data_IF_476883867913
#
_entry.id   IF_476883867913
#
_cell.length_a   1.000
_cell.length_b   1.000
_cell.length_c   1.000
_cell.angle_alpha   90.00
_cell.angle_beta   90.00
_cell.angle_gamma   90.00
#
_symmetry.space_group_name_H-M   'P 1'
#
loop_
_entity.id
_entity.type
_entity.pdbx_description
1 polymer ?
#
# COMPACT_ATOMS: atom_id res chain seq x y z
N UNK A 1 -6.47 -16.08 -10.10
CA UNK A 1 -6.37 -14.25 -10.54
C UNK A 1 -7.11 -13.51 -9.02
N UNK A 2 -6.08 -12.66 -8.48
CA UNK A 2 -6.62 -12.17 -7.72
C UNK A 2 -7.26 -10.87 -7.64
N UNK A 3 -8.11 -10.57 -6.24
CA UNK A 3 -8.92 -9.13 -6.77
C UNK A 3 -7.72 -8.26 -7.61
N UNK A 4 -6.41 -7.34 -7.28
CA UNK A 4 -5.91 -6.50 -7.45
C UNK A 4 -4.82 -6.84 -9.24
N UNK A 5 -4.83 -7.90 -9.47
CA UNK A 5 -4.81 -8.53 -10.55
C UNK A 5 -6.06 -8.24 -11.64
N UNK A 6 -6.93 -8.29 -11.84
CA UNK A 6 -8.27 -8.23 -12.27
C UNK A 6 -8.72 -6.61 -12.37
N UNK A 7 -8.32 -5.75 -11.03
CA UNK A 7 -8.33 -4.37 -10.94
C UNK A 7 -7.75 -3.82 -12.15
N UNK A 8 -6.26 -4.30 -11.89
CA UNK A 8 -5.24 -3.63 -12.97
C UNK A 8 -5.69 -3.71 -14.16
N UNK A 9 -6.19 -5.40 -14.53
CA UNK A 9 -6.45 -5.53 -15.93
C UNK A 9 -7.83 -4.51 -16.45
N UNK A 10 -8.64 -4.50 -15.23
CA UNK A 10 -9.91 -3.53 -15.63
C UNK A 10 -9.20 -2.14 -15.94
N UNK A 11 -8.34 -1.72 -15.62
CA UNK A 11 -8.16 -0.28 -15.61
C UNK A 11 -7.28 -0.04 -16.82
N UNK A 12 -6.57 -1.14 -16.99
CA UNK A 12 -6.04 -1.30 -18.81
C UNK A 12 -7.12 -1.97 -20.11
N UNK A 13 -7.90 -2.08 -19.25
CA UNK A 13 -9.45 -2.21 -20.58
C UNK A 13 -9.26 -1.02 -21.28
N UNK A 14 -9.58 -1.41 -22.72
CA UNK A 14 -9.29 0.51 -23.75
C UNK A 14 -11.53 0.41 -23.93
N UNK A 15 -11.72 -0.05 -23.06
CA UNK A 15 -13.51 -0.36 -23.44
C UNK A 15 -14.54 -0.71 -22.42
N UNK A 16 -13.62 -1.28 -21.16
CA UNK A 16 -14.94 -1.80 -19.85
C UNK A 16 -15.64 -2.62 -19.92
N UNK A 17 -15.55 -3.37 -20.91
CA UNK A 17 -16.20 -4.59 -21.49
C UNK A 17 -16.67 -4.94 -20.36
N UNK A 18 -18.47 -5.64 -20.45
CA UNK A 18 -19.15 -6.25 -19.59
C UNK A 18 -20.16 -6.91 -20.18
N UNK A 19 -20.21 -8.45 -20.31
CA UNK A 19 -20.67 -9.16 -21.59
C UNK A 19 -20.30 -10.42 -21.18
N UNK A 20 -21.20 -11.76 -21.06
CA UNK A 20 -20.92 -12.88 -20.43
C UNK A 20 -19.40 -13.49 -20.21
N UNK A 21 -18.08 -12.87 -20.95
CA UNK A 21 -17.28 -13.34 -21.23
C UNK A 21 -16.01 -12.47 -20.52
N UNK A 22 -16.54 -11.35 -20.64
CA UNK A 22 -15.47 -10.09 -20.10
C UNK A 22 -16.55 -9.32 -18.72
N UNK A 23 -15.79 -9.06 -17.65
CA UNK A 23 -16.58 -7.91 -16.38
C UNK A 23 -15.63 -7.05 -15.81
N UNK A 24 -14.90 -6.76 -17.10
CA UNK A 24 -14.31 -5.12 -16.32
C UNK A 24 -14.51 -3.89 -15.37
N UNK A 25 -16.09 -3.99 -15.89
CA UNK A 25 -16.71 -2.47 -15.31
C UNK A 25 -17.50 -3.23 -14.44
N UNK A 26 -17.92 -4.69 -13.91
CA UNK A 26 -17.73 -4.95 -12.55
C UNK A 26 -17.10 -5.11 -12.02
N UNK A 27 -15.71 -5.38 -12.13
CA UNK A 27 -14.49 -5.23 -10.97
C UNK A 27 -14.07 -3.90 -10.81
N UNK A 28 -14.57 -3.27 -11.74
CA UNK A 28 -14.73 -1.51 -11.16
C UNK A 28 -15.41 -1.11 -10.27
N UNK A 29 -16.81 -1.95 -10.49
CA UNK A 29 -17.92 -1.05 -9.73
C UNK A 29 -17.73 -1.75 -7.94
N UNK A 30 -17.53 -3.32 -8.07
CA UNK A 30 -17.34 -4.03 -7.36
C UNK A 30 -16.43 -2.93 -6.16
N UNK A 31 -14.92 -2.79 -6.69
CA UNK A 31 -13.95 -1.58 -5.85
C UNK A 31 -14.42 -0.51 -5.45
N UNK A 32 -15.61 0.14 -5.85
CA UNK A 32 -16.22 0.98 -5.25
C UNK A 32 -17.26 0.97 -4.49
N UNK A 33 -18.09 0.00 -4.42
CA UNK A 33 -18.76 -0.37 -3.84
C UNK A 33 -18.08 -1.00 -2.16
N UNK A 34 -16.93 -1.63 -2.63
CA UNK A 34 -16.46 -2.03 -0.88
C UNK A 34 -15.72 -1.12 -0.38
N UNK A 35 -16.04 0.24 -1.10
CA UNK A 35 -15.54 1.47 0.00
C UNK A 35 -14.53 1.37 0.82
N UNK A 36 -14.38 1.88 1.99
CA UNK A 36 -13.84 2.64 3.23
C UNK A 36 -12.26 2.74 2.53
N UNK A 37 -11.22 2.43 3.76
CA UNK A 37 -9.77 2.95 3.54
C UNK A 37 -8.94 2.15 2.26
N UNK A 38 -9.55 0.59 1.75
CA UNK A 38 -9.28 -0.14 1.02
C UNK A 38 -9.02 0.08 -0.54
N UNK A 39 -10.69 1.06 -0.31
CA UNK A 39 -11.22 1.40 -2.09
C UNK A 39 -10.03 2.90 -2.32
N UNK A 40 -10.16 3.20 -1.20
CA UNK A 40 -8.59 4.60 -1.65
C UNK A 40 -7.21 3.94 -1.81
N UNK A 41 -6.78 3.18 -1.04
CA UNK A 41 -5.67 2.10 -1.09
C UNK A 41 -5.48 1.75 -2.55
N UNK A 42 -6.46 1.22 -2.86
CA UNK A 42 -6.60 0.37 -4.61
C UNK A 42 -6.72 1.51 -5.21
N UNK A 43 -7.12 2.61 -5.38
CA UNK A 43 -6.86 4.01 -6.63
C UNK A 43 -5.69 4.39 -6.30
N UNK A 44 -5.22 4.58 -5.28
CA UNK A 44 -3.46 5.24 -4.94
C UNK A 44 -2.55 4.48 -5.17
N UNK A 45 -2.48 3.21 -5.42
CA UNK A 45 -1.65 2.41 -5.93
C UNK A 45 -1.83 2.10 -6.96
N UNK A 46 -2.91 1.66 -8.30
CA UNK A 46 -3.04 1.06 -8.99
C UNK A 46 -3.55 2.52 -10.15
N UNK A 47 -4.27 3.19 -9.39
CA UNK A 47 -5.11 4.05 -10.72
C UNK A 47 -4.44 5.52 -10.74
N UNK A 48 -4.09 5.96 -10.06
CA UNK A 48 -3.43 7.10 -9.82
C UNK A 48 -1.82 7.14 -10.25
N UNK A 49 -1.30 5.91 -10.74
CA UNK A 49 -0.05 6.21 -11.47
C UNK A 49 1.02 5.83 -10.90
N UNK A 50 0.94 5.99 -9.00
CA UNK A 50 2.31 5.54 -8.57
C UNK A 50 3.25 4.58 -9.12
N UNK A 51 2.91 3.54 -9.82
CA UNK A 51 3.79 2.60 -10.18
C UNK A 51 4.08 3.00 -11.66
N UNK A 52 3.73 3.66 -11.98
CA UNK A 52 4.27 3.99 -14.14
C UNK A 52 3.94 5.44 -14.50
N UNK A 53 3.37 6.76 -13.89
CA UNK A 53 3.43 7.95 -14.39
C UNK A 53 3.68 8.98 -13.20
N UNK A 54 4.68 10.05 -13.26
CA UNK A 54 4.08 11.34 -12.60
C UNK A 54 3.19 11.63 -12.73
N UNK A 55 2.89 11.83 -11.06
CA UNK A 55 1.63 12.47 -10.13
C UNK A 55 1.04 13.39 -11.12
N UNK A 56 0.22 13.18 -11.84
CA UNK A 56 -0.81 13.83 -12.81
C UNK A 56 -1.86 13.66 -13.24
N UNK A 57 -2.77 13.69 -11.69
CA UNK A 57 -4.22 13.43 -11.99
C UNK A 57 -4.79 13.60 -10.57
N UNK A 58 -4.47 13.01 -9.23
CA UNK A 58 -5.21 13.06 -8.04
C UNK A 58 -4.31 12.71 -7.05
N UNK A 59 -3.86 14.50 -6.76
CA UNK A 59 -2.88 14.61 -5.21
C UNK A 59 -4.33 14.70 -4.32
N UNK A 60 -5.30 14.91 -4.35
CA UNK A 60 -6.40 14.62 -3.91
C UNK A 60 -7.16 13.47 -2.76
N UNK A 61 -6.61 12.15 -3.74
CA UNK A 61 -6.91 11.23 -3.28
C UNK A 61 -5.77 10.59 -2.34
N UNK A 62 -4.13 10.84 -3.28
CA UNK A 62 -3.72 10.47 -1.70
C UNK A 62 -3.19 11.20 -0.54
N UNK A 63 -3.52 12.77 -0.88
CA UNK A 63 -4.05 13.82 0.51
C UNK A 63 -4.87 13.48 1.33
N UNK A 64 -6.20 12.58 0.70
CA UNK A 64 -7.16 11.76 1.46
C UNK A 64 -6.89 10.89 2.45
N UNK A 65 -6.20 10.00 1.63
CA UNK A 65 -5.24 8.72 2.25
C UNK A 65 -4.36 8.69 3.40
N UNK A 66 -3.76 10.11 2.83
CA UNK A 66 -2.74 10.28 4.36
C UNK A 66 -3.33 10.74 5.31
N UNK A 67 -4.07 11.88 5.31
CA UNK A 67 -5.54 11.97 6.30
C UNK A 67 -5.87 10.88 7.08
N UNK A 68 -6.62 10.20 6.63
CA UNK A 68 -7.45 8.96 6.79
C UNK A 68 -6.39 8.14 7.71
N UNK A 69 -5.20 7.71 7.02
CA UNK A 69 -4.20 7.20 7.16
C UNK A 69 -3.83 7.63 8.81
N UNK A 70 -3.37 9.04 8.62
CA UNK A 70 -2.41 9.52 9.87
C UNK A 70 -3.30 9.53 11.18
N UNK A 71 -4.65 9.33 10.84
CA UNK A 71 -5.74 9.57 11.95
C UNK A 71 -6.06 7.70 12.72
N UNK A 72 -6.05 6.47 11.97
CA UNK A 72 -6.13 5.23 12.07
C UNK A 72 -4.91 5.21 12.91
N UNK A 73 -3.47 5.35 12.50
CA UNK A 73 -2.03 5.17 13.08
C UNK A 73 -2.32 6.37 14.49
N UNK A 74 -2.66 7.47 14.93
CA UNK A 74 -2.86 7.88 16.22
C UNK A 74 -3.45 7.22 16.46
N UNK A 75 -5.41 6.83 16.33
CA UNK A 75 -6.13 6.27 17.13
C UNK A 75 -5.34 4.70 18.08
N UNK A 76 -4.59 4.32 17.02
CA UNK A 76 -3.64 3.09 17.08
C UNK A 76 -3.00 3.08 17.89
N UNK A 77 -1.66 4.28 18.32
CA UNK A 77 -0.90 4.18 18.67
C UNK A 77 -1.15 4.89 20.03
N UNK A 78 -2.41 5.28 20.04
CA UNK A 78 -3.28 5.59 21.40
C UNK A 78 -3.54 4.93 22.13
N UNK A 79 -4.24 3.61 21.12
CA UNK A 79 -4.88 2.42 22.12
C UNK A 79 -3.56 1.67 23.02
N UNK A 80 -2.46 1.60 22.29
CA UNK A 80 -1.39 0.62 21.86
C UNK A 80 -0.76 1.73 23.20
N UNK A 81 -1.04 2.57 24.01
CA UNK A 81 0.05 3.18 24.27
C UNK A 81 1.84 3.30 24.02
N UNK A 82 1.92 3.69 22.81
CA UNK A 82 3.17 4.20 22.29
C UNK A 82 4.16 4.82 22.66
N UNK A 83 3.49 5.97 23.08
CA UNK A 83 4.16 7.01 24.13
C UNK A 83 3.29 7.11 24.91
N UNK A 84 3.62 7.71 26.45
CA UNK A 84 3.28 7.89 27.78
C UNK A 84 2.74 9.41 27.53
N UNK A 85 2.07 10.06 26.77
CA UNK A 85 1.68 11.11 26.94
C UNK A 85 1.18 11.97 28.21
N UNK A 86 1.61 12.77 29.60
CA UNK A 86 1.46 12.88 30.23
C UNK A 86 1.40 14.54 30.68
N UNK A 87 2.03 15.40 29.75
CA UNK A 87 1.88 16.96 29.50
C UNK A 87 1.38 16.89 27.82
N UNK A 88 0.85 18.40 27.95
CA UNK A 88 0.58 18.73 26.10
C UNK A 88 1.48 18.54 25.42
N UNK A 89 3.04 18.80 26.04
CA UNK A 89 4.58 18.69 25.18
C UNK A 89 4.43 17.10 24.47
N UNK A 90 4.04 16.83 25.42
CA UNK A 90 4.26 15.07 25.17
C UNK A 90 3.38 14.49 24.20
N UNK A 91 2.00 15.14 24.35
CA UNK A 91 0.97 14.81 23.25
C UNK A 91 1.07 15.22 22.00
N UNK A 92 2.12 16.58 21.77
CA UNK A 92 2.42 17.26 20.35
C UNK A 92 3.82 15.87 19.72
N UNK A 93 4.55 15.77 21.18
CA UNK A 93 5.55 15.13 20.11
C UNK A 93 5.11 13.84 19.74
N UNK A 94 4.05 12.56 20.65
CA UNK A 94 3.44 11.56 20.16
C UNK A 94 2.64 11.83 18.74
N UNK A 95 1.84 13.33 18.42
CA UNK A 95 1.44 13.04 16.90
C UNK A 95 2.28 13.32 16.10
N UNK A 96 3.24 13.74 16.40
CA UNK A 96 4.50 13.96 15.06
C UNK A 96 5.36 12.21 14.99
N UNK A 97 5.17 11.56 15.97
CA UNK A 97 5.66 10.32 15.86
C UNK A 97 4.42 9.47 14.79
N UNK A 98 3.59 9.55 15.21
CA UNK A 98 2.12 8.56 14.26
C UNK A 98 2.37 9.09 12.83
N UNK A 99 2.56 10.51 13.18
CA UNK A 99 2.67 11.01 11.55
C UNK A 99 3.80 10.50 10.63
N UNK A 100 4.78 10.67 11.39
CA UNK A 100 5.94 10.07 10.58
C UNK A 100 6.00 8.39 10.31
N UNK A 101 5.48 7.69 11.40
CA UNK A 101 5.03 6.04 11.25
C UNK A 101 3.90 6.14 9.82
N UNK A 102 2.76 7.05 9.96
CA UNK A 102 1.89 6.92 9.36
C UNK A 102 2.68 6.96 8.25
N UNK A 103 3.31 8.19 7.27
CA UNK A 103 3.83 8.73 6.07
C UNK A 103 4.72 7.28 6.08
N UNK A 104 5.86 7.07 6.56
CA UNK A 104 6.53 6.14 6.25
C UNK A 104 6.03 4.87 5.91
N UNK A 105 4.91 4.03 6.56
CA UNK A 105 4.22 3.06 6.40
C UNK A 105 3.49 3.07 5.41
N UNK A 106 3.09 4.21 5.02
CA UNK A 106 2.39 4.52 3.40
C UNK A 106 2.88 4.71 2.42
N UNK A 107 4.04 5.43 2.32
CA UNK A 107 5.14 5.17 1.60
C UNK A 107 5.98 3.99 0.85
N UNK A 108 6.26 3.10 2.10
CA UNK A 108 7.01 2.06 1.86
C UNK A 108 5.94 0.87 1.17
N UNK A 109 4.51 0.89 1.38
CA UNK A 109 3.44 0.24 1.24
C UNK A 109 2.87 0.37 0.00
N UNK A 110 3.05 1.49 -0.71
CA UNK A 110 2.81 2.11 -2.13
C UNK A 110 3.93 1.58 -2.98
N UNK A 111 5.72 1.51 -2.10
CA UNK A 111 6.37 1.75 -3.21
C UNK A 111 7.15 0.68 -2.50
N UNK A 112 6.83 -0.67 -2.66
CA UNK A 112 7.31 -1.56 -1.47
C UNK A 112 9.09 -2.07 -2.71
N UNK A 113 8.92 -2.06 -3.55
CA UNK A 113 9.67 -3.28 -4.52
C UNK A 113 10.72 -2.77 -4.68
N UNK A 114 12.07 -3.38 -4.38
CA UNK A 114 13.58 -2.94 -4.17
C UNK A 114 13.71 -2.43 -5.52
N UNK A 115 14.69 -1.50 -5.72
CA UNK A 115 15.01 -0.52 -7.46
C UNK A 115 15.93 -1.20 -7.82
N UNK A 116 16.77 -1.98 -7.18
CA UNK A 116 17.82 -3.06 -8.09
C UNK A 116 17.08 -4.29 -8.76
N UNK A 117 16.17 -5.05 -7.99
CA UNK A 117 15.24 -6.16 -8.63
C UNK A 117 13.90 -5.98 -9.02
N UNK A 118 13.77 -4.42 -8.83
CA UNK A 118 12.30 -4.45 -9.14
C UNK A 118 11.44 -5.53 -8.58
N UNK A 119 11.52 -5.55 -7.59
CA UNK A 119 10.80 -6.67 -6.78
C UNK A 119 10.79 -8.11 -6.34
N UNK A 120 11.84 -8.54 -7.96
CA UNK A 120 11.70 -10.32 -8.48
C UNK A 120 12.73 -10.80 -6.84
N UNK A 121 13.29 -10.34 -6.32
CA UNK A 121 14.56 -10.30 -5.03
C UNK A 121 15.74 -11.44 -5.58
N UNK A 122 16.16 -11.57 -7.15
CA UNK A 122 17.03 -11.45 -7.76
C UNK A 122 17.30 -10.55 -8.90
N UNK A 123 19.02 -11.08 -9.02
CA UNK A 123 19.03 -10.41 -10.23
C UNK A 123 20.07 -11.39 -11.52
N UNK A 124 19.63 -10.91 -12.76
CA UNK A 124 20.53 -12.00 -13.61
C UNK A 124 21.57 -11.87 -13.45
N UNK A 125 23.05 -13.06 -13.17
CA UNK A 125 24.58 -12.55 -13.00
C UNK A 125 24.80 -13.11 -14.87
N UNK A 126 25.31 -12.26 -15.35
CA UNK A 126 25.40 -11.72 -16.66
C UNK A 126 25.07 -13.34 -17.46
N UNK A 127 26.07 -12.89 -18.46
CA UNK A 127 25.30 -13.93 -19.71
C UNK A 127 25.10 -15.52 -20.23
N UNK A 128 25.15 -16.00 -18.73
CA UNK A 128 25.52 -17.54 -18.85
C UNK A 128 25.25 -18.16 -17.67
N UNK A 129 24.87 -17.30 -16.24
CA UNK A 129 24.84 -17.49 -14.49
C UNK A 129 23.42 -17.57 -14.45
N UNK A 130 22.69 -18.38 -13.12
CA UNK A 130 22.00 -18.75 -12.84
C UNK A 130 21.81 -17.56 -12.24
N UNK A 131 20.11 -17.34 -11.38
CA UNK A 131 19.68 -16.05 -10.76
C UNK A 131 20.17 -16.08 -9.37
N UNK A 132 20.97 -14.72 -9.26
CA UNK A 132 21.92 -14.52 -7.75
C UNK A 132 20.66 -13.45 -7.16
N UNK A 133 21.10 -14.35 -5.63
CA UNK A 133 20.10 -12.78 -4.82
C UNK A 133 21.11 -11.88 -4.83
N UNK A 134 19.49 -10.71 -4.82
CA UNK A 134 19.70 -9.63 -5.05
C UNK A 134 20.48 -8.72 -3.46
N UNK A 135 21.30 -8.48 -3.76
CA UNK A 135 22.01 -7.63 -2.55
C UNK A 135 21.68 -6.60 -1.86
N UNK A 136 20.46 -5.82 -2.72
CA UNK A 136 19.99 -4.86 -2.32
C UNK A 136 19.13 -5.18 -1.55
N UNK A 137 18.46 -6.11 -1.75
CA UNK A 137 17.22 -6.20 -0.54
C UNK A 137 17.31 -7.54 0.57
N UNK A 138 18.69 -8.26 -0.11
CA UNK A 138 19.00 -9.59 0.40
C UNK A 138 17.74 -10.70 -0.15
N UNK A 139 17.02 -10.98 -0.93
CA UNK A 139 16.13 -11.49 -1.76
C UNK A 139 15.15 -11.65 -1.38
N UNK A 140 14.54 -10.17 -0.51
CA UNK A 140 13.30 -10.01 -0.43
C UNK A 140 12.34 -10.02 -1.13
N UNK A 141 13.05 -8.69 -2.61
CA UNK A 141 12.25 -7.99 -3.46
C UNK A 141 11.73 -6.94 -2.62
N UNK A 142 11.94 -6.34 -1.37
CA UNK A 142 11.85 -5.38 -0.78
C UNK A 142 12.21 -4.31 -0.90
N UNK A 143 12.02 -3.14 -1.40
CA UNK A 143 13.00 -1.48 -0.20
C UNK A 143 13.11 -1.57 0.90
N UNK A 144 14.46 -1.57 1.26
CA UNK A 144 14.66 -0.90 2.87
C UNK A 144 13.94 0.12 3.09
N UNK A 145 12.71 0.19 4.50
CA UNK A 145 12.58 1.30 5.27
C UNK A 145 13.54 1.75 5.82
N UNK A 146 13.95 3.37 5.41
CA UNK A 146 14.75 4.10 5.34
C UNK A 146 13.69 4.84 7.04
N UNK A 147 14.63 4.77 8.09
CA UNK A 147 14.43 5.58 9.68
C UNK A 147 15.43 5.48 10.58
N UNK A 148 15.59 6.31 11.46
CA UNK A 148 16.50 6.61 11.95
C UNK A 148 16.28 5.68 13.59
N UNK A 149 15.71 5.17 13.70
CA UNK A 149 15.53 3.99 15.09
C UNK A 149 14.87 3.20 15.15
N UNK A 150 15.23 1.82 15.40
CA UNK A 150 14.59 0.55 15.82
C UNK A 150 12.81 0.48 16.65
N UNK A 151 12.73 1.58 17.91
CA UNK A 151 11.69 1.36 18.05
C UNK A 151 10.42 2.39 16.72
N UNK A 152 10.70 2.98 16.17
CA UNK A 152 10.32 3.71 14.90
C UNK A 152 9.83 2.51 13.89
N UNK A 153 10.94 1.80 13.46
CA UNK A 153 11.04 0.66 12.68
C UNK A 153 10.01 -0.63 12.74
N UNK A 154 10.10 -0.66 14.10
CA UNK A 154 9.03 -1.99 14.57
C UNK A 154 7.10 -1.66 14.09
N UNK A 155 7.13 0.16 14.32
CA UNK A 155 5.89 0.39 14.36
C UNK A 155 5.56 0.77 12.84
N UNK A 156 6.48 0.72 12.15
CA UNK A 156 6.22 1.24 10.56
C UNK A 156 5.96 -0.40 10.04
N UNK A 157 6.61 -1.21 10.51
CA UNK A 157 6.14 -2.71 9.91
C UNK A 157 5.04 -3.22 10.61
N UNK A 158 4.59 -3.14 11.20
CA UNK A 158 3.43 -3.11 12.33
C UNK A 158 2.42 -2.40 11.53
N UNK A 159 2.33 -1.30 11.25
CA UNK A 159 1.62 -0.40 10.44
C UNK A 159 1.47 -0.89 8.92
N UNK A 160 2.78 -1.11 8.39
CA UNK A 160 2.41 -1.94 6.78
C UNK A 160 1.57 -2.96 6.77
N UNK A 161 1.75 -3.77 7.96
CA UNK A 161 1.12 -5.11 7.63
C UNK A 161 -0.66 -4.89 8.02
N UNK A 162 -0.98 -4.01 8.62
CA UNK A 162 -2.07 -3.47 9.15
C UNK A 162 -2.53 -2.71 7.77
N UNK A 163 -1.97 -2.13 6.83
CA UNK A 163 -2.51 -1.35 5.56
C UNK A 163 -2.67 -2.99 4.62
N UNK A 164 -1.98 -4.08 4.89
CA UNK A 164 -2.29 -4.98 4.25
C UNK A 164 -2.98 -5.69 4.44
N UNK A 165 -3.53 -5.81 5.38
CA UNK A 165 -4.67 -6.21 5.88
C UNK A 165 -5.87 -6.14 5.63
N UNK A 166 -6.02 -4.18 5.61
CA UNK A 166 -7.16 -3.31 5.19
C UNK A 166 -7.67 -3.91 3.89
N UNK A 167 -6.22 -3.58 2.88
CA UNK A 167 -6.07 -4.28 1.35
C UNK A 167 -6.85 -5.53 1.13
N UNK A 168 -5.95 -6.60 1.87
CA UNK A 168 -6.84 -7.65 1.31
C UNK A 168 -7.91 -7.86 1.88
N UNK A 169 -8.58 -7.41 2.99
CA UNK A 169 -10.21 -7.69 3.83
C UNK A 169 -10.87 -6.40 2.44
N UNK A 170 -10.48 -5.53 1.88
CA UNK A 170 -10.99 -5.13 0.82
C UNK A 170 -11.49 -5.65 -0.51
N UNK A 171 -10.06 -6.48 -0.89
CA UNK A 171 -10.07 -7.52 -2.07
C UNK A 171 -10.90 -8.60 -1.56
N UNK A 172 -11.41 -9.27 -0.40
CA UNK A 172 -11.73 -10.09 -0.27
C UNK A 172 -13.79 -9.47 -0.07
N UNK A 173 -13.95 -8.51 0.01
CA UNK A 173 -15.13 -8.00 0.51
C UNK A 173 -15.33 -7.62 -1.19
N UNK A 174 -15.13 -6.74 -2.13
CA UNK A 174 -14.86 -6.62 -3.39
C UNK A 174 -15.05 -8.37 -4.04
N UNK A 175 -14.36 -9.00 -3.88
CA UNK A 175 -14.65 -10.02 -5.01
C UNK A 175 -15.83 -11.07 -4.79
N UNK A 176 -16.63 -10.98 -3.31
CA UNK A 176 -17.98 -11.09 -2.73
C UNK A 176 -19.35 -10.36 -3.52
N UNK A 177 -18.65 -9.48 -4.28
CA UNK A 177 -19.85 -8.80 -4.84
C UNK A 177 -19.48 -9.07 -6.04
N UNK A 178 -18.31 -9.65 -6.99
CA UNK A 178 -18.22 -10.15 -7.87
C UNK A 178 -18.80 -12.06 -7.83
N UNK A 179 -19.40 -12.15 -6.98
CA UNK A 179 -20.05 -13.59 -7.36
C UNK A 179 -18.80 -14.46 -7.09
N UNK A 180 -17.50 -14.09 -6.38
CA UNK A 180 -16.79 -14.79 -5.99
C UNK A 180 -16.71 -15.33 -4.42
#
# INVERSE_FOLDING_TARGET
MGFAEKFIASLSSQNLRDDAFHHDLDVVAAAALAGGMGALLCRVKYADGTVSRLFEGNAGNLAQLLRAWTAAVAQKGKARRWVKAQTAWDAQAANTLYRRVAEASLAHWLDSKCKACHGTGVVAAGTLGAPVMCKGCQGSGEAPISCSGGFELERIKDMVSELEGIFQSHGARAMRRLGH
#
